data_IF_421218821557
#
_entry.id   IF_421218821557
#
_cell.length_a   1.000
_cell.length_b   1.000
_cell.length_c   1.000
_cell.angle_alpha   90.00
_cell.angle_beta   90.00
_cell.angle_gamma   90.00
#
_symmetry.space_group_name_H-M   'P 1'
#
loop_
_entity.id
_entity.type
_entity.pdbx_description
1 polymer ?
#
# COMPACT_ATOMS: atom_id res chain seq x y z
N UNK A 1 -13.18 -71.32 6.76
CA UNK A 1 -13.50 -70.39 6.35
C UNK A 1 -13.22 -68.80 6.98
N UNK A 2 -12.16 -68.49 6.49
CA UNK A 2 -11.23 -67.56 7.65
C UNK A 2 -11.86 -66.31 6.99
N UNK A 3 -12.53 -65.35 7.30
CA UNK A 3 -12.90 -64.00 6.65
C UNK A 3 -11.38 -62.55 7.23
N UNK A 4 -10.48 -62.21 6.35
CA UNK A 4 -9.77 -61.26 6.96
C UNK A 4 -10.88 -60.26 6.73
N UNK A 5 -10.67 -58.92 7.81
CA UNK A 5 -11.40 -57.74 8.12
C UNK A 5 -10.05 -57.04 7.25
N UNK A 6 -10.16 -56.24 6.60
CA UNK A 6 -9.28 -54.97 5.83
C UNK A 6 -9.72 -53.93 6.65
N UNK A 7 -8.90 -53.83 7.63
CA UNK A 7 -9.24 -52.23 8.26
C UNK A 7 -8.33 -51.29 7.12
N UNK A 8 -9.18 -50.30 6.29
CA UNK A 8 -8.65 -49.22 6.32
C UNK A 8 -8.76 -48.18 6.73
N UNK A 9 -7.03 -47.79 6.84
CA UNK A 9 -6.76 -46.28 7.70
C UNK A 9 -7.37 -45.62 7.43
N UNK A 10 -8.13 -44.44 7.73
CA UNK A 10 -8.26 -43.64 7.22
C UNK A 10 -7.27 -42.43 8.23
N UNK A 11 -6.64 -42.16 7.20
CA UNK A 11 -5.65 -41.10 7.47
C UNK A 11 -6.24 -40.14 7.93
N UNK A 12 -6.29 -39.46 8.95
CA UNK A 12 -6.56 -38.25 9.12
C UNK A 12 -5.92 -37.06 8.22
N UNK A 13 -6.97 -36.32 7.31
CA UNK A 13 -6.48 -35.09 6.76
C UNK A 13 -6.57 -34.28 7.70
N UNK A 14 -4.70 -33.92 7.98
CA UNK A 14 -4.29 -32.94 9.14
C UNK A 14 -5.35 -31.12 8.27
N UNK A 15 -6.16 -30.68 9.48
CA UNK A 15 -6.83 -29.47 8.95
C UNK A 15 -5.94 -28.12 9.01
N UNK A 16 -4.72 -28.20 7.99
CA UNK A 16 -4.03 -26.94 7.99
C UNK A 16 -4.92 -25.47 8.21
N UNK A 17 -4.37 -25.10 9.19
CA UNK A 17 -4.90 -23.73 9.26
C UNK A 17 -5.13 -22.70 8.11
N UNK A 18 -6.17 -21.86 7.62
CA UNK A 18 -6.37 -21.44 6.64
C UNK A 18 -4.75 -20.13 6.72
N UNK A 19 -3.97 -20.31 5.52
CA UNK A 19 -3.08 -19.75 5.08
C UNK A 19 -3.26 -18.20 4.94
N UNK A 20 -3.09 -17.82 5.99
CA UNK A 20 -3.24 -16.04 6.44
C UNK A 20 -2.34 -15.41 4.65
N UNK A 21 -3.75 -15.04 3.96
CA UNK A 21 -3.38 -14.37 2.80
C UNK A 21 -3.90 -12.46 2.98
N UNK A 22 -2.98 -11.95 2.63
CA UNK A 22 -2.97 -10.41 2.76
C UNK A 22 -3.09 -10.29 1.25
N UNK A 23 -4.31 -8.96 0.69
CA UNK A 23 -4.43 -8.33 -0.52
C UNK A 23 -4.22 -6.90 0.15
N UNK A 24 -3.29 -6.10 -0.45
CA UNK A 24 -2.80 -4.76 -0.49
C UNK A 24 -2.63 -4.20 -1.88
N UNK A 25 -2.18 -2.82 -1.32
CA UNK A 25 -1.69 -2.16 -2.42
C UNK A 25 -0.07 -2.03 -2.46
N UNK A 26 0.48 -1.79 -3.51
CA UNK A 26 1.89 -1.23 -3.82
C UNK A 26 2.07 -0.15 -4.85
N UNK A 27 3.17 0.62 -5.27
CA UNK A 27 3.11 1.41 -6.70
C UNK A 27 4.89 1.08 -6.66
N UNK A 28 5.13 1.07 -7.99
CA UNK A 28 6.58 1.45 -8.65
C UNK A 28 7.16 2.70 -8.07
N UNK A 29 8.35 2.34 -7.57
CA UNK A 29 9.31 4.22 -7.74
C UNK A 29 10.23 4.24 -8.40
N UNK A 30 10.75 3.23 -9.38
CA UNK A 30 11.72 2.92 -10.55
C UNK A 30 11.41 2.20 -11.80
N UNK A 31 12.21 2.40 -12.83
CA UNK A 31 11.49 1.48 -13.79
C UNK A 31 12.27 0.16 -13.82
N UNK A 32 13.12 0.14 -12.66
CA UNK A 32 13.77 -1.37 -12.10
C UNK A 32 12.82 -2.07 -11.85
N UNK A 33 11.91 -2.21 -11.44
CA UNK A 33 10.78 -2.74 -11.02
C UNK A 33 11.29 -2.33 -9.14
N UNK A 34 11.79 -1.53 -8.68
CA UNK A 34 11.08 -1.31 -7.20
C UNK A 34 10.11 -0.94 -6.85
N UNK A 35 9.26 -1.23 -5.83
CA UNK A 35 8.28 -0.92 -5.38
C UNK A 35 8.11 -0.85 -3.94
N UNK A 36 7.13 0.33 -3.94
CA UNK A 36 6.81 0.69 -2.21
C UNK A 36 5.33 -0.56 -1.90
N UNK A 37 5.20 -0.48 -0.31
CA UNK A 37 3.73 -0.81 0.39
C UNK A 37 4.39 -0.69 1.51
N UNK A 38 3.27 -0.79 2.68
CA UNK A 38 3.24 -1.21 4.04
C UNK A 38 4.03 -2.00 4.23
N UNK A 39 4.80 -1.98 5.35
CA UNK A 39 5.13 -3.08 6.15
C UNK A 39 4.72 -4.05 6.79
N UNK A 40 3.69 -3.54 7.78
CA UNK A 40 2.54 -4.89 8.72
C UNK A 40 1.77 -5.51 6.97
N UNK A 41 1.91 -5.53 5.50
CA UNK A 41 1.18 -5.87 4.67
C UNK A 41 1.68 -7.15 4.70
N UNK A 42 3.49 -7.24 4.66
CA UNK A 42 4.35 -8.48 4.33
C UNK A 42 4.93 -9.10 5.66
N UNK A 43 4.41 -8.18 6.71
CA UNK A 43 4.53 -8.78 8.12
C UNK A 43 4.60 -10.19 8.63
N UNK A 44 5.76 -11.46 8.58
CA UNK A 44 5.59 -12.64 8.91
C UNK A 44 5.38 -13.29 7.64
N UNK A 45 4.78 -12.85 6.47
CA UNK A 45 4.97 -13.43 5.29
C UNK A 45 5.72 -13.73 4.36
N UNK A 46 6.07 -15.00 3.53
CA UNK A 46 7.48 -15.16 3.04
C UNK A 46 6.81 -15.42 1.35
N UNK A 47 5.89 -15.57 0.98
CA UNK A 47 5.72 -15.31 -0.56
C UNK A 47 4.57 -14.12 -1.07
N UNK A 48 5.55 -13.02 -1.37
CA UNK A 48 4.98 -11.87 -2.04
C UNK A 48 4.78 -11.76 -3.40
N UNK A 49 3.75 -11.86 -3.80
CA UNK A 49 3.67 -11.38 -5.10
C UNK A 49 2.72 -9.97 -5.65
N UNK A 50 3.46 -9.87 -7.03
CA UNK A 50 2.50 -8.48 -7.55
C UNK A 50 1.64 -8.36 -8.63
N UNK A 51 1.00 -8.15 -8.86
CA UNK A 51 -0.15 -8.82 -9.85
C UNK A 51 -0.09 -7.89 -10.71
N UNK A 52 0.61 -7.89 -11.92
CA UNK A 52 1.18 -6.79 -13.17
C UNK A 52 -0.65 -6.65 -14.21
N UNK A 53 -1.16 -7.68 -14.31
CA UNK A 53 -2.25 -8.29 -15.27
C UNK A 53 -2.34 -9.46 -14.61
N UNK A 54 -4.03 -9.85 -14.91
CA UNK A 54 -4.62 -11.26 -14.53
C UNK A 54 -3.81 -12.40 -15.39
N UNK A 55 -2.59 -12.48 -15.97
CA UNK A 55 -1.93 -13.27 -17.10
C UNK A 55 -0.33 -13.08 -16.13
N UNK A 56 -0.25 -11.85 -15.60
CA UNK A 56 1.53 -11.75 -15.28
C UNK A 56 1.38 -11.11 -13.61
N UNK A 57 1.85 -12.52 -13.24
CA UNK A 57 2.05 -12.12 -11.29
C UNK A 57 3.68 -12.53 -11.66
N UNK A 58 4.10 -11.33 -11.06
CA UNK A 58 5.80 -11.46 -10.80
C UNK A 58 6.04 -11.99 -8.92
N UNK A 59 6.72 -12.82 -8.77
CA UNK A 59 7.41 -13.12 -7.16
C UNK A 59 8.25 -11.57 -6.82
N UNK A 60 8.33 -11.05 -5.64
CA UNK A 60 8.79 -9.95 -5.23
C UNK A 60 9.84 -10.84 -3.89
N UNK A 61 11.10 -9.59 -4.24
CA UNK A 61 11.70 -9.97 -3.41
C UNK A 61 11.92 -8.59 -1.60
N UNK A 62 11.71 -9.27 -0.72
CA UNK A 62 11.77 -8.01 0.25
C UNK A 62 12.97 -7.36 -0.21
N UNK A 63 13.73 -5.86 0.07
CA UNK A 63 14.51 -5.21 0.18
C UNK A 63 15.30 -4.50 1.40
N UNK A 64 14.13 -3.77 1.74
CA UNK A 64 14.42 -3.30 2.94
C UNK A 64 12.99 -2.99 3.64
N UNK A 65 12.84 -2.71 5.20
CA UNK A 65 11.94 -2.78 5.75
C UNK A 65 11.96 -1.44 7.03
N UNK A 66 10.91 -0.21 7.23
CA UNK A 66 11.23 0.58 8.32
C UNK A 66 9.86 0.39 9.34
N UNK A 67 9.64 -0.70 10.08
CA UNK A 67 8.54 -1.11 11.00
C UNK A 67 7.73 0.38 11.97
N UNK A 68 8.60 1.26 11.82
CA UNK A 68 8.30 2.61 12.41
C UNK A 68 7.32 3.40 11.97
N UNK A 69 8.26 3.27 10.27
CA UNK A 69 7.20 4.54 8.90
C UNK A 69 5.91 3.20 8.54
N UNK A 70 6.32 2.20 8.91
CA UNK A 70 5.14 0.98 8.00
C UNK A 70 5.62 1.49 6.60
N UNK A 71 6.69 1.34 6.33
CA UNK A 71 7.46 0.96 4.83
C UNK A 71 8.14 -0.27 4.49
N UNK A 72 8.08 -1.01 3.67
CA UNK A 72 8.74 -1.69 2.80
C UNK A 72 8.96 -1.44 1.46
N UNK A 73 10.01 -1.74 0.84
CA UNK A 73 10.75 -1.71 0.05
C UNK A 73 10.53 -3.15 -0.85
N UNK A 74 10.20 -3.17 -1.66
CA UNK A 74 9.88 -4.58 -2.55
C UNK A 74 10.60 -4.52 -3.70
N UNK A 75 11.38 -5.48 -4.88
CA UNK A 75 11.91 -6.04 -5.77
C UNK A 75 11.44 -6.53 -6.65
N UNK A 76 10.82 -6.79 -8.14
CA UNK A 76 10.44 -7.52 -9.18
C UNK A 76 11.48 -7.65 -10.14
N UNK A 77 11.98 -8.94 -10.71
CA UNK A 77 12.98 -8.46 -11.57
C UNK A 77 11.91 -8.40 -13.37
N UNK A 78 11.37 -7.57 -13.52
CA UNK A 78 10.61 -6.72 -14.68
C UNK A 78 11.13 -4.96 -15.24
N UNK A 79 11.39 -4.22 -16.10
CA UNK A 79 10.95 -3.15 -16.46
C UNK A 79 9.73 -2.73 -16.23
N UNK A 80 9.40 -1.65 -15.40
CA UNK A 80 8.09 -0.97 -14.47
C UNK A 80 8.06 0.31 -14.70
N UNK A 81 5.89 0.91 -15.55
CA UNK A 81 6.17 1.88 -15.10
C UNK A 81 6.73 2.33 -13.52
N UNK A 82 6.78 3.99 -13.53
CA UNK A 82 6.85 4.24 -12.20
C UNK A 82 5.97 5.58 -11.66
N UNK A 83 6.22 6.00 -10.83
CA UNK A 83 5.33 7.20 -10.29
C UNK A 83 6.47 8.49 -9.54
N UNK A 84 6.76 9.43 -9.63
CA UNK A 84 7.62 10.54 -9.68
C UNK A 84 6.90 10.73 -7.38
N UNK A 85 8.26 11.05 -7.00
CA UNK A 85 7.68 11.20 -5.24
C UNK A 85 8.04 12.35 -5.46
N UNK A 86 6.96 13.43 -4.45
CA UNK A 86 7.21 14.61 -4.22
C UNK A 86 8.39 14.54 -3.41
N UNK A 87 9.04 16.02 -3.78
CA UNK A 87 10.34 16.87 -2.91
C UNK A 87 10.21 17.83 -1.90
N UNK A 88 8.81 17.80 -1.33
CA UNK A 88 8.10 19.05 -0.55
C UNK A 88 8.90 19.31 1.05
N UNK A 89 9.13 20.15 1.43
CA UNK A 89 9.07 19.87 2.79
C UNK A 89 7.66 19.85 3.98
N UNK A 90 6.64 19.70 3.07
CA UNK A 90 5.53 19.91 3.68
C UNK A 90 4.37 19.36 2.39
N UNK A 91 3.25 19.24 3.30
CA UNK A 91 2.33 18.88 3.01
C UNK A 91 0.65 19.52 3.51
N UNK A 92 0.56 20.99 3.20
CA UNK A 92 0.03 21.82 3.94
C UNK A 92 -1.53 21.35 4.09
N UNK A 93 -2.39 21.35 5.49
CA UNK A 93 -3.90 21.35 5.19
C UNK A 93 -4.50 21.64 4.05
N UNK A 94 -5.60 21.45 3.78
CA UNK A 94 -6.81 21.72 2.35
C UNK A 94 -6.01 21.64 0.79
N UNK A 95 -4.86 20.59 1.03
CA UNK A 95 -4.37 20.71 -0.09
C UNK A 95 -5.28 18.83 -0.68
N UNK A 96 -5.59 19.13 -1.69
CA UNK A 96 -6.56 17.66 -2.50
C UNK A 96 -5.37 16.96 -2.45
N UNK A 97 -6.07 15.67 -2.45
CA UNK A 97 -5.40 14.70 -2.28
C UNK A 97 -6.24 13.45 -3.44
N UNK A 98 -5.71 11.87 -4.31
CA UNK A 98 -6.00 10.80 -4.45
C UNK A 98 -5.65 10.19 -3.38
N UNK A 99 -5.94 9.34 -3.44
CA UNK A 99 -5.52 7.56 -3.39
C UNK A 99 -6.28 6.79 -4.59
N UNK A 100 -5.16 6.09 -4.89
CA UNK A 100 -5.35 4.43 -5.59
C UNK A 100 -4.94 3.76 -5.41
N UNK A 101 -6.10 2.52 -4.87
CA UNK A 101 -5.58 0.98 -5.03
C UNK A 101 -6.37 -0.05 -5.54
N UNK A 102 -6.56 -1.03 -4.18
CA UNK A 102 -6.73 -2.26 -4.77
C UNK A 102 -7.96 -2.62 -3.55
N UNK A 103 -9.20 -2.02 -2.96
CA UNK A 103 -9.56 -2.20 -1.66
C UNK A 103 -10.26 -3.36 -1.63
N UNK A 104 -10.73 -4.25 -0.84
CA UNK A 104 -11.64 -5.46 -0.88
C UNK A 104 -11.69 -6.59 -2.18
N UNK A 105 -10.64 -6.96 -2.61
CA UNK A 105 -10.45 -7.32 -3.78
C UNK A 105 -11.29 -8.52 -3.96
N UNK A 106 -11.75 -8.97 -2.83
CA UNK A 106 -12.56 -10.58 -3.12
C UNK A 106 -14.26 -9.69 -3.04
N UNK A 107 -14.71 -8.47 -2.55
CA UNK A 107 -15.91 -8.12 -3.02
C UNK A 107 -15.65 -6.91 -4.41
N UNK A 108 -14.79 -6.45 -4.48
CA UNK A 108 -14.82 -4.99 -5.57
C UNK A 108 -14.04 -5.42 -6.79
N UNK A 109 -13.87 -6.51 -6.55
CA UNK A 109 -12.59 -7.09 -8.28
C UNK A 109 -11.56 -6.38 -8.00
N UNK A 110 -10.57 -6.48 -8.87
CA UNK A 110 -9.18 -6.46 -9.60
C UNK A 110 -8.92 -5.06 -9.85
N UNK A 111 -10.05 -4.47 -9.90
CA UNK A 111 -10.17 -3.38 -10.84
C UNK A 111 -9.43 -1.93 -9.78
N UNK A 112 -8.58 -1.03 -10.43
CA UNK A 112 -8.23 0.41 -9.55
C UNK A 112 -9.01 1.02 -9.42
N UNK A 113 -9.19 1.20 -7.84
CA UNK A 113 -10.34 2.39 -6.95
C UNK A 113 -9.20 3.54 -6.92
N UNK A 114 -9.72 4.36 -7.55
CA UNK A 114 -9.91 5.74 -7.13
C UNK A 114 -10.90 6.78 -6.00
N UNK A 115 -10.29 7.45 -4.94
CA UNK A 115 -11.17 8.53 -4.41
C UNK A 115 -10.36 9.64 -4.17
N UNK A 116 -10.88 10.59 -3.72
CA UNK A 116 -10.58 12.22 -3.64
C UNK A 116 -10.81 12.37 -2.43
N UNK A 117 -10.03 13.41 -1.44
CA UNK A 117 -9.97 14.07 -0.01
C UNK A 117 -9.29 15.07 -0.33
N UNK A 118 -9.07 15.63 0.88
CA UNK A 118 -7.78 16.90 1.52
C UNK A 118 -6.97 16.03 2.23
N UNK A 119 -5.59 17.10 2.70
CA UNK A 119 -5.31 16.87 3.97
C UNK A 119 -5.68 17.65 4.86
N UNK A 120 -6.19 17.25 5.97
CA UNK A 120 -7.04 17.47 7.21
C UNK A 120 -5.75 18.16 7.98
N UNK A 121 -4.63 17.40 8.41
CA UNK A 121 -3.62 17.96 9.48
C UNK A 121 -2.52 17.69 8.79
N UNK A 122 -1.35 18.07 9.15
CA UNK A 122 0.05 18.08 7.89
C UNK A 122 0.74 17.40 9.79
N UNK A 123 0.23 16.83 10.71
CA UNK A 123 0.44 15.67 11.28
C UNK A 123 -0.62 14.61 11.66
N UNK A 124 -0.10 13.56 12.22
CA UNK A 124 0.06 12.15 11.96
C UNK A 124 -1.02 12.07 13.65
N UNK A 125 -1.24 11.04 13.97
CA UNK A 125 -1.88 10.95 15.31
C UNK A 125 -1.15 11.17 16.34
N UNK A 126 -1.71 11.58 17.31
CA UNK A 126 -0.55 12.64 18.55
C UNK A 126 0.43 13.48 18.09
N UNK A 127 0.09 13.77 17.00
CA UNK A 127 1.35 14.35 15.87
C UNK A 127 2.52 14.31 15.59
N UNK A 128 2.04 13.57 15.39
CA UNK A 128 3.40 12.49 14.90
C UNK A 128 4.02 13.51 13.40
N UNK A 129 5.34 14.09 13.22
CA UNK A 129 5.67 15.18 12.44
C UNK A 129 6.10 13.89 11.04
N UNK A 130 5.84 12.14 11.43
CA UNK A 130 6.50 11.57 10.10
C UNK A 130 5.34 11.42 9.24
N UNK A 131 4.19 11.42 9.56
CA UNK A 131 2.75 11.37 9.20
C UNK A 131 2.01 12.59 8.57
N UNK A 132 0.90 12.44 8.10
CA UNK A 132 -0.18 13.51 8.21
C UNK A 132 -1.71 12.88 7.82
N UNK A 133 -2.90 13.51 8.47
CA UNK A 133 -4.45 12.86 8.11
C UNK A 133 -4.81 13.58 7.11
N UNK A 134 -5.76 12.36 6.41
CA UNK A 134 -6.64 12.91 5.11
C UNK A 134 -7.87 12.33 4.99
N UNK A 135 -9.04 12.94 4.51
CA UNK A 135 -10.36 12.76 4.10
C UNK A 135 -10.30 11.55 2.77
N UNK A 136 -9.67 11.43 1.83
CA UNK A 136 -10.15 10.52 1.06
C UNK A 136 -10.41 9.26 1.31
N UNK A 137 -11.64 8.55 0.95
CA UNK A 137 -11.94 7.05 1.44
C UNK A 137 -10.72 6.18 1.19
N UNK A 138 -10.89 5.29 2.08
CA UNK A 138 -9.66 4.32 2.43
C UNK A 138 -9.99 3.09 3.61
N UNK A 139 -9.91 2.03 2.20
CA UNK A 139 -10.21 0.56 3.23
C UNK A 139 -9.44 -0.73 3.15
N UNK A 140 -9.52 -2.14 3.66
CA UNK A 140 -8.63 -2.84 3.90
C UNK A 140 -8.10 -2.83 2.39
N UNK A 141 -7.21 -3.30 2.47
CA UNK A 141 -6.29 -2.77 0.79
C UNK A 141 -6.14 -2.00 0.39
N UNK A 142 -5.98 -1.07 0.52
CA UNK A 142 -5.62 0.45 0.29
C UNK A 142 -4.20 0.67 0.83
N UNK A 143 -3.61 0.12 2.14
CA UNK A 143 -2.44 0.13 2.86
C UNK A 143 -1.40 0.07 1.70
N UNK A 144 -0.16 0.46 1.92
CA UNK A 144 0.84 0.69 0.78
C UNK A 144 0.35 1.27 -0.09
N UNK A 145 -0.98 2.03 -0.43
CA UNK A 145 -0.93 2.81 -1.74
C UNK A 145 -0.44 3.79 -1.67
N UNK A 146 -0.49 4.58 -2.72
CA UNK A 146 0.01 6.25 -3.12
C UNK A 146 -1.19 6.67 -2.58
N UNK A 147 -0.46 8.02 -1.68
CA UNK A 147 -1.57 9.48 -1.87
C UNK A 147 -1.05 10.24 -2.91
N UNK A 148 -1.43 10.85 -3.69
CA UNK A 148 -1.25 11.55 -5.16
C UNK A 148 -1.59 13.12 -4.48
N UNK A 149 -0.77 13.93 -4.76
CA UNK A 149 -0.91 15.49 -4.35
C UNK A 149 -1.05 15.84 -5.88
N UNK A 150 -0.70 17.42 -6.14
CA UNK A 150 -0.74 17.79 -7.37
C UNK A 150 -0.33 17.46 -8.06
N UNK A 151 0.29 17.49 -9.72
CA UNK A 151 0.87 17.14 -10.80
C UNK A 151 1.11 15.68 -10.69
N UNK A 152 0.15 15.17 -9.49
CA UNK A 152 0.14 13.26 -9.97
C UNK A 152 1.49 13.23 -9.19
N UNK A 153 2.01 13.56 -8.35
CA UNK A 153 3.60 13.19 -7.01
C UNK A 153 2.72 12.59 -6.28
N UNK A 154 3.50 11.78 -5.89
CA UNK A 154 3.04 11.15 -4.34
C UNK A 154 3.75 11.75 -3.08
N UNK A 155 2.85 12.50 -2.17
CA UNK A 155 2.80 12.94 -1.16
C UNK A 155 2.98 12.01 0.30
N UNK A 156 2.61 10.79 -0.12
CA UNK A 156 2.52 9.78 1.24
C UNK A 156 2.47 8.36 0.52
N UNK A 157 2.59 7.77 1.64
CA UNK A 157 2.05 6.02 1.66
C UNK A 157 0.97 6.20 2.64
N UNK A 158 -0.48 5.41 2.45
CA UNK A 158 -1.58 4.96 2.92
C UNK A 158 -1.34 4.17 4.23
N UNK A 159 -1.17 4.48 5.17
CA UNK A 159 -1.20 3.68 6.28
C UNK A 159 -2.66 2.93 6.99
N UNK A 160 -3.52 2.54 6.12
CA UNK A 160 -4.49 2.43 6.75
C UNK A 160 -5.17 1.02 7.71
N UNK A 161 -5.82 1.25 8.78
CA UNK A 161 -6.45 0.26 9.60
C UNK A 161 -5.73 0.18 10.88
N UNK A 162 -4.15 0.33 11.25
CA UNK A 162 -3.21 0.40 12.39
C UNK A 162 -4.02 1.20 13.25
N UNK A 163 -3.72 2.44 12.34
CA UNK A 163 -4.32 3.93 13.25
C UNK A 163 -6.06 3.99 13.69
N UNK A 164 -6.52 3.37 12.69
CA UNK A 164 -8.39 3.07 12.99
C UNK A 164 -8.43 2.49 14.36
N UNK A 165 -7.92 1.27 14.62
CA UNK A 165 -8.26 0.48 15.36
C UNK A 165 -7.91 1.11 16.89
N UNK A 166 -6.48 1.61 16.69
CA UNK A 166 -6.01 2.16 18.02
C UNK A 166 -6.51 3.49 18.61
N UNK A 167 -7.40 3.93 17.46
CA UNK A 167 -8.54 5.23 17.61
C UNK A 167 -9.49 4.94 18.15
N UNK A 168 -10.12 3.38 17.93
CA UNK A 168 -11.19 3.05 17.68
C UNK A 168 -11.04 2.50 19.32
N UNK A 169 -10.08 1.84 20.05
CA UNK A 169 -9.71 1.39 21.09
C UNK A 169 -9.31 2.99 22.11
N UNK A 170 -9.24 3.99 21.86
CA UNK A 170 -8.58 4.88 22.32
C UNK A 170 -10.31 5.77 22.73
N UNK A 171 -10.86 5.81 21.44
CA UNK A 171 -12.01 6.62 21.90
C UNK A 171 -13.74 6.19 21.95
N UNK A 172 -13.64 4.63 21.57
CA UNK A 172 -14.84 4.22 21.15
C UNK A 172 -15.71 4.19 20.05
N UNK A 173 -15.32 4.95 19.42
CA UNK A 173 -15.82 5.17 18.19
C UNK A 173 -15.43 4.84 17.09
N UNK A 174 -15.87 4.87 16.07
CA UNK A 174 -15.12 4.31 14.71
C UNK A 174 -14.93 5.76 13.57
N UNK A 175 -14.26 6.34 13.75
CA UNK A 175 -13.78 7.53 13.18
C UNK A 175 -14.23 7.42 11.28
N UNK A 176 -14.82 8.12 11.18
CA UNK A 176 -15.07 7.88 9.50
C UNK A 176 -14.43 9.21 9.04
N UNK A 177 -13.55 8.56 7.58
CA UNK A 177 -12.75 9.69 7.12
C UNK A 177 -11.62 10.04 7.88
N UNK A 178 -11.24 9.13 8.78
CA UNK A 178 -10.11 10.11 9.41
C UNK A 178 -8.91 8.62 8.80
N UNK A 179 -7.95 9.38 8.22
CA UNK A 179 -6.89 8.41 7.69
C UNK A 179 -5.67 9.02 7.96
N UNK A 180 -4.33 8.11 7.60
CA UNK A 180 -3.22 8.64 8.14
C UNK A 180 -2.38 8.09 7.04
N UNK A 181 -1.32 8.87 6.66
CA UNK A 181 -0.24 8.57 6.00
C UNK A 181 0.89 8.84 6.22
N UNK A 182 1.93 8.04 5.81
CA UNK A 182 3.46 8.24 5.94
C UNK A 182 3.79 9.42 5.02
N UNK A 183 4.82 10.38 5.11
CA UNK A 183 5.26 11.42 4.49
C UNK A 183 6.07 11.08 3.29
N UNK A 184 6.02 11.68 2.37
CA UNK A 184 7.26 11.74 1.16
C UNK A 184 8.59 11.48 1.42
N UNK A 185 8.68 12.80 2.36
CA UNK A 185 9.99 12.91 3.25
C UNK A 185 10.65 11.60 3.70
N UNK A 186 10.02 11.10 4.43
CA UNK A 186 10.10 9.79 5.00
C UNK A 186 9.90 9.13 4.51
N UNK A 187 9.52 8.77 3.30
CA UNK A 187 9.76 7.44 2.07
C UNK A 187 11.14 7.94 1.47
N UNK A 188 11.36 9.25 1.03
CA UNK A 188 12.68 9.33 0.38
C UNK A 188 14.31 9.23 1.03
N UNK A 189 13.88 9.92 2.35
CA UNK A 189 15.13 9.15 3.40
C UNK A 189 14.84 7.75 3.23
N UNK A 190 13.85 7.19 3.88
CA UNK A 190 14.11 5.80 3.80
C UNK A 190 14.41 4.91 2.22
N UNK A 191 14.58 5.19 1.66
CA UNK A 191 15.09 5.15 -0.35
C UNK A 191 16.44 5.85 -0.42
N UNK A 192 17.08 6.84 0.60
CA UNK A 192 18.60 7.10 -0.09
C UNK A 192 19.71 6.21 -0.10
N UNK A 193 19.94 5.16 0.68
CA UNK A 193 21.11 4.14 0.31
C UNK A 193 20.82 3.29 -0.60
N UNK A 194 19.62 3.15 -1.39
CA UNK A 194 18.81 2.24 -2.74
C UNK A 194 19.58 3.26 -4.26
N UNK A 195 20.22 2.51 -4.61
CA UNK A 195 20.70 3.09 -6.10
C UNK A 195 19.42 2.81 -6.78
N UNK A 196 19.31 4.11 -7.94
CA UNK A 196 18.82 4.24 -9.06
C UNK A 196 17.10 5.09 -8.49
N UNK A 197 17.44 4.75 -6.73
CA UNK A 197 15.98 5.61 -6.86
C UNK A 197 16.25 6.89 -5.94
N UNK A 198 15.22 7.55 -5.59
CA UNK A 198 13.95 7.72 -6.00
C UNK A 198 13.86 8.70 -7.44
N UNK A 199 13.21 8.68 -8.38
CA UNK A 199 13.06 10.09 -9.17
C UNK A 199 12.23 10.80 -8.71
N UNK A 200 12.15 12.11 -8.02
CA UNK A 200 11.50 12.92 -7.22
C UNK A 200 11.09 14.05 -8.38
N UNK A 201 9.85 14.79 -7.98
CA UNK A 201 9.51 15.95 -8.56
C UNK A 201 9.54 17.48 -7.48
N UNK A 202 9.02 18.50 -7.50
CA UNK A 202 8.55 19.59 -6.84
C UNK A 202 7.06 20.06 -6.88
N UNK A 203 6.49 19.35 -5.70
CA UNK A 203 5.47 19.58 -5.37
C UNK A 203 4.88 21.48 -6.16
N UNK A 204 3.81 21.48 -6.86
CA UNK A 204 2.86 22.53 -6.49
C UNK A 204 1.64 22.71 -5.47
N UNK A 205 1.56 22.79 -4.94
CA UNK A 205 0.43 22.68 -3.53
C UNK A 205 -0.81 23.39 -4.16
N UNK A 206 -0.71 24.57 -5.05
CA UNK A 206 -1.94 24.96 -6.03
C UNK A 206 -2.40 24.47 -7.21
N UNK A 207 -1.40 23.43 -7.43
CA UNK A 207 -1.93 22.62 -8.66
C UNK A 207 -3.15 21.98 -8.75
N UNK A 208 -4.18 21.95 -9.65
CA UNK A 208 -5.20 21.32 -9.55
C UNK A 208 -5.19 19.95 -9.96
N UNK A 209 -5.75 19.12 -9.70
CA UNK A 209 -5.60 17.36 -9.45
C UNK A 209 -6.75 17.29 -10.58
N UNK A 210 -6.46 17.03 -12.00
CA UNK A 210 -7.63 15.95 -12.62
C UNK A 210 -7.38 15.04 -12.45
N UNK A 211 -8.53 13.89 -12.11
CA UNK A 211 -8.36 12.55 -11.39
C UNK A 211 -8.51 11.49 -12.39
N UNK A 212 -9.26 12.34 -13.69
CA UNK A 212 -9.69 11.45 -14.94
C UNK A 212 -7.83 11.26 -15.13
N UNK A 213 -7.52 12.18 -15.46
CA UNK A 213 -5.93 12.36 -16.27
C UNK A 213 -4.76 11.42 -15.45
N UNK A 214 -4.94 11.89 -14.39
CA UNK A 214 -4.23 11.16 -13.38
C UNK A 214 -4.15 9.61 -12.83
N UNK A 215 -5.55 9.09 -13.13
CA UNK A 215 -6.21 8.35 -13.08
C UNK A 215 -5.21 6.92 -14.30
N UNK A 216 -5.63 7.65 -15.44
CA UNK A 216 -5.41 6.81 -16.66
C UNK A 216 -3.28 6.53 -16.84
N UNK A 217 -3.05 7.58 -15.77
CA UNK A 217 -1.19 8.16 -16.10
C UNK A 217 -0.63 6.95 -15.64
N UNK A 218 -1.23 7.05 -13.68
CA UNK A 218 -0.13 6.71 -12.83
C UNK A 218 -0.78 4.93 -12.76
N UNK A 219 -2.17 5.03 -12.92
CA UNK A 219 -2.82 3.67 -12.78
C UNK A 219 -1.50 1.86 -13.26
N UNK A 220 -0.93 2.34 -14.43
CA UNK A 220 -0.35 1.00 -14.55
C UNK A 220 0.87 1.46 -13.74
N UNK A 221 1.27 2.14 -13.18
CA UNK A 221 2.37 1.63 -12.10
C UNK A 221 2.13 1.62 -10.53
N UNK A 222 0.69 1.55 -10.12
CA UNK A 222 0.08 0.80 -9.40
C UNK A 222 -0.42 -0.46 -8.80
N UNK A 223 0.07 -1.30 -8.39
CA UNK A 223 -0.20 -2.48 -8.00
C UNK A 223 -0.72 -3.74 -7.17
N UNK A 224 -1.84 -4.40 -7.30
CA UNK A 224 -2.08 -5.10 -5.97
C UNK A 224 -0.89 -6.13 -6.02
N UNK A 225 -0.86 -6.18 -4.38
CA UNK A 225 0.02 -7.41 -3.79
C UNK A 225 -0.55 -8.40 -3.12
N UNK A 226 -0.16 -9.76 -2.98
CA UNK A 226 -0.90 -10.75 -2.83
C UNK A 226 0.27 -10.91 -1.78
N UNK A 227 0.18 -11.57 -0.62
CA UNK A 227 1.28 -11.58 0.23
C UNK A 227 0.94 -13.35 1.34
N UNK A 228 0.78 -14.09 1.34
CA UNK A 228 0.55 -15.47 2.32
C UNK A 228 2.18 -16.23 2.94
N UNK A 229 1.59 -17.45 3.68
CA UNK A 229 2.57 -17.91 4.15
C UNK A 229 3.34 -18.57 2.76
#
# INVERSE_FOLDING_TARGET
>A
MVIVGLLVSVGALANQPPSRQQVATGFFVSDAGYLITAHHVIEGLSNIRVVMSPRQVLRARTIKVDEQSDLALLKVDAITPFVYLSHSNGVPAGMDVITMGYPQVSVLGITTKITRGIVNSERGMRDDPGSFQFSAEVQKGNSGGPLIGPGGMVVGVVRSKLDAIKMSEATSDLPQNVNFATKSSVLIKFLEDTPGIPSTRRLNPREQINPVQLYDQLRPAIVPIVADQ
#
